data_IF_621689601338
#
_entry.id   IF_621689601338
#
_cell.length_a   1.000
_cell.length_b   1.000
_cell.length_c   1.000
_cell.angle_alpha   90.00
_cell.angle_beta   90.00
_cell.angle_gamma   90.00
#
_symmetry.space_group_name_H-M   'P 1'
#
loop_
_entity.id
_entity.type
_entity.pdbx_description
1 polymer ?
#
# COMPACT_ATOMS: atom_id res chain seq x y z
N UNK A 1 -4.42 -2.33 -3.46
CA UNK A 1 -4.02 -1.58 -4.30
C UNK A 1 -3.13 -2.38 -5.63
N UNK A 2 -4.00 -3.77 -5.96
CA UNK A 2 -3.11 -4.94 -6.63
C UNK A 2 -2.90 -5.26 -7.65
N UNK A 3 -4.22 -4.18 -8.58
CA UNK A 3 -3.97 -4.27 -9.90
C UNK A 3 -2.59 -3.77 -10.96
N UNK A 4 -1.13 -3.13 -9.92
CA UNK A 4 -0.66 -1.76 -10.64
C UNK A 4 0.92 -2.87 -10.23
N UNK A 5 2.01 -2.76 -11.11
CA UNK A 5 3.44 -2.77 -10.66
C UNK A 5 3.60 -1.58 -10.35
N UNK A 6 5.18 -1.63 -9.71
CA UNK A 6 5.49 -0.54 -9.08
C UNK A 6 5.38 0.72 -9.45
N UNK A 7 5.92 0.94 -11.16
CA UNK A 7 5.91 2.10 -11.31
C UNK A 7 4.46 2.36 -11.44
N UNK A 8 3.42 1.90 -12.08
CA UNK A 8 2.09 2.37 -11.56
C UNK A 8 1.38 3.08 -10.31
N UNK A 9 2.17 2.32 -9.59
CA UNK A 9 2.03 2.32 -7.89
C UNK A 9 2.68 3.99 -7.50
N UNK A 10 3.25 4.19 -7.78
CA UNK A 10 4.26 5.44 -8.05
C UNK A 10 3.30 6.79 -8.63
N UNK A 11 2.74 6.12 -10.06
CA UNK A 11 1.80 7.33 -10.59
C UNK A 11 0.88 7.24 -10.39
N UNK A 12 0.36 6.30 -9.95
CA UNK A 12 -1.13 6.28 -8.80
C UNK A 12 -0.83 7.14 -7.61
N UNK A 13 0.23 6.96 -7.12
CA UNK A 13 0.52 7.95 -5.96
C UNK A 13 0.34 9.02 -5.64
N UNK A 14 1.29 9.83 -6.65
CA UNK A 14 1.45 11.33 -7.05
C UNK A 14 0.82 11.80 -7.84
N UNK A 15 -0.57 11.04 -8.28
CA UNK A 15 -2.30 11.64 -8.84
C UNK A 15 -3.19 11.88 -7.84
N UNK A 16 -2.63 10.59 -6.54
CA UNK A 16 -3.62 10.82 -5.25
C UNK A 16 -2.84 12.02 -4.79
N UNK A 17 -1.99 12.32 -4.53
CA UNK A 17 -1.41 13.39 -3.91
C UNK A 17 -2.18 14.69 -4.55
N UNK A 18 -1.93 15.00 -5.85
CA UNK A 18 -2.45 16.41 -5.97
C UNK A 18 -4.02 16.06 -6.53
N UNK A 19 -4.47 15.24 -6.48
CA UNK A 19 -6.22 15.07 -6.14
C UNK A 19 -6.19 15.33 -4.49
N UNK A 20 -5.56 15.44 -3.70
CA UNK A 20 -5.35 15.40 -2.48
C UNK A 20 -5.57 17.10 -2.13
N UNK A 21 -6.33 17.69 -0.65
CA UNK A 21 -5.94 19.45 -0.84
C UNK A 21 -4.65 19.05 0.35
N UNK A 22 -3.42 19.48 -0.49
CA UNK A 22 -2.31 19.28 0.49
C UNK A 22 -2.33 20.36 1.62
N UNK A 23 -2.92 20.21 2.64
CA UNK A 23 -2.52 20.73 3.99
C UNK A 23 -2.73 19.91 4.68
N UNK A 24 -2.09 20.84 5.93
CA UNK A 24 -1.22 19.71 7.26
C UNK A 24 -2.51 19.13 7.94
N UNK A 25 -1.96 18.04 8.26
CA UNK A 25 -3.13 16.76 8.81
C UNK A 25 -3.89 16.16 7.72
N UNK A 26 -3.82 16.75 6.59
CA UNK A 26 -4.32 15.76 5.28
C UNK A 26 -4.12 14.13 5.58
N UNK A 27 -4.87 13.30 5.47
CA UNK A 27 -4.83 11.74 5.89
C UNK A 27 -5.52 11.11 4.69
N UNK A 28 -4.92 9.86 4.25
CA UNK A 28 -5.35 8.81 3.48
C UNK A 28 -5.21 7.68 4.26
N UNK A 29 -5.59 6.61 4.34
CA UNK A 29 -6.12 5.25 5.10
C UNK A 29 -6.49 4.43 4.21
N UNK A 30 -5.92 3.30 4.40
CA UNK A 30 -6.29 2.38 3.69
C UNK A 30 -5.90 0.78 3.98
N UNK A 31 -6.76 -0.02 3.45
CA UNK A 31 -6.56 -1.58 3.55
C UNK A 31 -6.51 -2.33 2.07
N UNK A 32 -5.45 -3.19 2.09
CA UNK A 32 -5.25 -3.90 1.06
C UNK A 32 -4.45 -5.44 1.02
N UNK A 33 -4.42 -6.25 0.40
CA UNK A 33 -3.48 -6.88 0.53
C UNK A 33 -1.88 -6.67 0.76
N UNK A 34 -1.70 -7.38 1.45
CA UNK A 34 0.20 -7.29 1.46
C UNK A 34 0.96 -8.70 1.39
N UNK A 35 2.44 -8.20 1.12
CA UNK A 35 2.93 -9.78 1.94
C UNK A 35 4.23 -9.22 2.42
N UNK A 36 4.21 -10.40 3.25
CA UNK A 36 5.85 -9.90 3.91
C UNK A 36 6.87 -9.68 3.34
N UNK A 37 8.16 -8.54 3.45
CA UNK A 37 8.99 -8.80 3.00
C UNK A 37 8.47 -7.74 1.51
N UNK A 38 7.42 -7.82 1.19
CA UNK A 38 6.80 -7.07 -0.37
C UNK A 38 7.51 -7.87 -1.24
N UNK A 39 7.19 -6.91 -2.47
CA UNK A 39 7.74 -7.66 -3.66
C UNK A 39 6.03 -8.47 -4.79
N UNK A 40 7.01 -9.10 -5.83
CA UNK A 40 5.75 -9.46 -6.83
C UNK A 40 4.99 -10.17 -6.59
N UNK A 41 3.51 -10.40 -6.39
CA UNK A 41 2.95 -11.01 -6.77
C UNK A 41 2.76 -11.98 -8.42
N UNK A 42 1.49 -12.73 -8.24
CA UNK A 42 1.16 -12.98 -9.88
C UNK A 42 0.85 -11.80 -10.64
N UNK A 43 1.42 -12.24 -12.02
CA UNK A 43 0.94 -10.64 -12.82
C UNK A 43 1.42 -9.44 -12.68
N UNK A 44 3.04 -9.90 -12.38
CA UNK A 44 3.26 -8.57 -12.04
C UNK A 44 2.96 -7.41 -11.02
N UNK A 45 2.15 -7.86 -10.14
CA UNK A 45 1.75 -7.07 -9.15
C UNK A 45 2.41 -6.73 -8.03
N UNK A 46 2.67 -5.49 -7.40
CA UNK A 46 3.57 -5.58 -6.46
C UNK A 46 2.99 -5.30 -5.47
N UNK A 47 3.19 -6.42 -3.92
CA UNK A 47 2.40 -6.51 -2.85
C UNK A 47 3.57 -6.02 -2.04
N UNK A 48 2.61 -5.31 -0.79
CA UNK A 48 3.38 -4.37 0.40
C UNK A 48 3.45 -5.16 1.47
N UNK A 49 4.42 -4.97 2.67
CA UNK A 49 4.30 -4.90 3.93
C UNK A 49 4.86 -3.04 4.41
N UNK A 50 4.88 -3.15 5.75
CA UNK A 50 5.58 -1.87 6.00
C UNK A 50 6.68 -1.30 5.39
N UNK A 51 7.80 -1.70 5.76
CA UNK A 51 8.81 -1.01 4.83
C UNK A 51 9.09 -0.72 3.60
N UNK A 52 8.61 -1.94 2.70
CA UNK A 52 8.10 -1.37 0.64
C UNK A 52 6.94 -0.44 0.91
N UNK A 53 6.03 -0.08 1.73
CA UNK A 53 5.09 1.13 1.63
C UNK A 53 5.67 2.14 2.52
N UNK A 54 6.44 2.28 2.97
CA UNK A 54 7.50 3.52 3.39
C UNK A 54 8.48 3.51 2.53
N UNK A 55 8.70 2.89 1.59
CA UNK A 55 10.00 3.25 0.77
C UNK A 55 9.12 3.57 -0.80
N UNK A 56 7.98 2.91 -0.96
CA UNK A 56 7.01 3.89 -2.04
C UNK A 56 7.06 4.95 -1.81
N UNK A 57 6.34 5.66 -0.40
CA UNK A 57 6.03 6.79 -0.62
C UNK A 57 6.96 8.27 -0.08
N UNK A 58 8.63 7.24 0.10
CA UNK A 58 9.72 7.90 -0.13
C UNK A 58 9.86 8.47 -1.08
N UNK A 59 9.86 7.69 -2.55
CA UNK A 59 10.05 7.69 -3.91
C UNK A 59 9.03 8.69 -4.52
N UNK A 60 7.77 8.69 -3.99
CA UNK A 60 6.46 9.62 -4.37
C UNK A 60 7.15 11.08 -3.91
N UNK A 61 7.58 11.04 -2.48
CA UNK A 61 7.80 12.60 -1.89
C UNK A 61 9.17 13.26 -2.82
N UNK A 62 9.79 11.99 -2.65
CA UNK A 62 11.18 12.68 -4.07
C UNK A 62 10.81 13.06 -5.35
N UNK A 63 10.01 12.63 -5.93
CA UNK A 63 9.39 12.89 -7.35
C UNK A 63 8.62 14.32 -7.31
N UNK A 64 7.83 14.49 -5.93
CA UNK A 64 7.78 15.88 -6.06
C UNK A 64 7.70 16.99 -5.52
N UNK A 65 8.70 16.44 -4.80
CA UNK A 65 9.67 17.77 -4.49
C UNK A 65 9.08 18.11 -2.67
N UNK A 66 9.00 16.88 -2.09
CA UNK A 66 7.93 17.06 -0.49
C UNK A 66 8.62 16.18 0.60
N UNK A 67 9.84 15.72 0.18
CA UNK A 67 10.88 15.06 1.06
C UNK A 67 10.48 15.34 2.84
N UNK A 68 10.32 14.39 3.67
CA UNK A 68 10.38 14.99 4.91
C UNK A 68 8.91 15.26 5.13
N UNK A 69 7.77 15.62 4.30
CA UNK A 69 6.96 16.66 4.36
C UNK A 69 5.45 15.45 5.01
N UNK A 70 5.85 14.16 5.29
CA UNK A 70 4.64 13.19 5.57
C UNK A 70 5.12 12.39 6.20
N UNK A 71 4.18 11.50 7.15
CA UNK A 71 4.23 10.44 7.77
C UNK A 71 3.73 9.16 8.07
N UNK A 72 4.17 8.23 7.85
CA UNK A 72 3.85 6.67 6.45
C UNK A 72 3.87 5.68 7.33
N UNK A 73 2.45 4.77 7.68
CA UNK A 73 3.10 3.96 8.69
C UNK A 73 2.17 2.98 7.84
N UNK A 74 1.95 1.79 8.60
CA UNK A 74 1.71 0.54 8.03
C UNK A 74 1.61 -0.61 8.93
N UNK A 75 0.87 -1.54 8.88
CA UNK A 75 0.84 -2.87 9.77
C UNK A 75 0.07 -4.21 8.65
N UNK A 76 1.26 -5.05 8.57
CA UNK A 76 0.49 -6.56 7.61
C UNK A 76 -0.24 -7.06 8.85
N UNK A 77 -1.25 -7.32 8.96
CA UNK A 77 -1.33 -8.79 9.72
C UNK A 77 -2.21 -9.55 9.06
N UNK A 78 -1.62 -10.73 9.45
CA UNK A 78 -1.64 -12.13 9.21
C UNK A 78 -3.49 -12.64 8.99
N UNK A 79 -3.94 -13.11 8.81
CA UNK A 79 -5.50 -13.59 8.77
C UNK A 79 -5.23 -14.66 9.34
N UNK A 80 -5.96 -15.31 10.08
CA UNK A 80 -5.86 -16.50 10.95
C UNK A 80 -6.69 -16.94 9.74
N UNK A 81 -5.78 -18.41 8.89
CA UNK A 81 -7.25 -19.23 8.05
C UNK A 81 -8.24 -18.71 7.44
N UNK A 82 -7.46 -18.63 5.89
CA UNK A 82 -8.55 -18.28 4.70
C UNK A 82 -9.77 -17.10 4.50
N UNK A 83 -9.96 -16.21 5.55
CA UNK A 83 -11.15 -16.11 5.81
C UNK A 83 -11.43 -14.63 4.69
N UNK A 84 -10.50 -14.77 3.88
CA UNK A 84 -10.83 -13.09 2.74
C UNK A 84 -12.08 -14.06 1.69
N UNK A 85 -12.67 -15.13 1.74
CA UNK A 85 -13.60 -15.66 1.01
C UNK A 85 -14.47 -15.14 1.74
N UNK A 86 -15.23 -13.91 1.57
CA UNK A 86 -17.16 -13.67 1.26
C UNK A 86 -17.30 -14.13 0.19
N UNK A 87 -18.53 -14.92 0.43
CA UNK A 87 -19.36 -16.28 0.19
C UNK A 87 -19.73 -15.31 -1.41
N UNK A 88 -19.63 -15.98 -2.65
CA UNK A 88 -19.57 -15.17 -3.91
C UNK A 88 -18.74 -14.64 -4.96
N UNK A 89 -17.32 -14.70 -4.60
CA UNK A 89 -16.38 -14.37 -5.50
C UNK A 89 -15.69 -15.87 -5.34
N UNK A 90 -15.27 -16.07 -6.71
CA UNK A 90 -14.76 -17.25 -7.16
C UNK A 90 -13.39 -17.34 -6.24
N UNK A 91 -12.53 -17.86 -5.43
CA UNK A 91 -11.19 -18.27 -4.88
C UNK A 91 -10.22 -18.05 -5.95
N UNK A 92 -9.47 -16.26 -5.31
CA UNK A 92 -8.21 -15.88 -5.69
C UNK A 92 -6.89 -15.91 -5.14
N UNK A 93 -7.26 -16.63 -3.48
CA UNK A 93 -6.35 -16.67 -2.10
C UNK A 93 -6.25 -18.43 -1.90
N UNK A 94 -5.89 -19.39 -3.02
CA UNK A 94 -5.31 -20.24 -1.88
C UNK A 94 -4.48 -20.02 -1.21
N UNK A 95 -4.08 -20.09 0.04
CA UNK A 95 -3.81 -19.54 1.24
C UNK A 95 -2.40 -20.24 1.41
N UNK A 96 -1.92 -20.82 0.51
CA UNK A 96 -0.20 -21.35 -0.12
C UNK A 96 0.63 -20.50 0.93
N UNK A 97 0.75 -19.27 -0.53
CA UNK A 97 1.82 -18.14 -0.35
C UNK A 97 2.35 -17.63 0.97
N UNK A 98 3.31 -18.43 2.04
CA UNK A 98 4.02 -17.82 3.15
C UNK A 98 3.96 -16.51 2.79
N UNK A 99 3.68 -16.17 4.15
CA UNK A 99 3.36 -14.32 4.13
C UNK A 99 2.76 -13.25 3.66
N UNK A 100 1.43 -13.87 3.05
CA UNK A 100 0.51 -13.05 2.77
C UNK A 100 -0.55 -12.74 3.66
N UNK A 101 -1.28 -11.40 4.01
CA UNK A 101 -1.86 -11.35 4.92
C UNK A 101 -3.25 -9.30 4.39
N UNK A 102 -3.71 -9.14 5.14
CA UNK A 102 -4.03 -7.74 5.49
C UNK A 102 -3.09 -7.10 5.92
N UNK A 103 -3.03 -5.52 4.81
CA UNK A 103 -2.13 -4.36 5.06
C UNK A 103 -2.77 -3.24 5.08
N UNK A 104 -2.90 -2.78 6.82
CA UNK A 104 -3.59 -1.76 6.73
C UNK A 104 -2.15 -0.60 6.51
N UNK A 105 -2.95 0.65 6.61
CA UNK A 105 -2.11 1.80 6.06
C UNK A 105 -2.49 3.41 6.51
N UNK A 106 -1.77 3.94 6.61
CA UNK A 106 -2.32 5.52 7.11
C UNK A 106 -0.78 6.08 5.98
N UNK A 107 -1.21 7.47 5.62
CA UNK A 107 -0.14 8.94 5.45
C UNK A 107 -0.84 9.60 5.68
N UNK A 108 -0.24 10.66 6.13
CA UNK A 108 -0.38 12.11 6.53
C UNK A 108 0.70 12.73 6.37
N UNK A 109 0.06 14.17 5.86
CA UNK A 109 0.69 15.50 5.74
C UNK A 109 0.96 16.60 6.94
N UNK A 110 1.97 16.20 7.40
CA UNK A 110 3.02 16.84 9.35
C UNK A 110 3.75 17.69 8.92
N UNK A 111 2.87 18.84 7.76
CA UNK A 111 3.33 20.10 7.58
C UNK A 111 4.94 20.00 7.12
N UNK A 112 5.53 21.36 6.68
CA UNK A 112 6.69 21.99 6.50
C UNK A 112 7.33 22.90 7.91
#
# INVERSE_FOLDING_TARGET
MHLFTWEQQLLVCENVVRLLRNIEGALFVGCMVGKEGGGEGEQGRWLHDADSWVRLWGTVWERLGMSGSWKVQGELRRLPGGDLVKEGEEAVMDSGGEGIGLFEFSVERTGV
#
